data_IF_406623342316
#
_entry.id   IF_406623342316
#
_cell.length_a   1.000
_cell.length_b   1.000
_cell.length_c   1.000
_cell.angle_alpha   90.00
_cell.angle_beta   90.00
_cell.angle_gamma   90.00
#
_symmetry.space_group_name_H-M   'P 1'
#
loop_
_entity.id
_entity.type
_entity.pdbx_description
1 polymer ?
#
# COMPACT_ATOMS: atom_id res chain seq x y z
N UNK A 1 39.07 17.98 55.22
CA UNK A 1 39.74 17.37 54.22
C UNK A 1 38.35 16.53 53.92
N UNK A 2 37.33 16.43 52.79
CA UNK A 2 36.28 15.24 52.69
C UNK A 2 36.44 14.11 52.42
N UNK A 3 36.24 13.24 52.94
CA UNK A 3 36.39 11.43 52.72
C UNK A 3 35.55 11.40 50.85
N UNK A 4 36.56 10.78 50.20
CA UNK A 4 36.38 10.65 48.66
C UNK A 4 35.70 9.18 49.02
N UNK A 5 36.29 8.24 50.05
CA UNK A 5 35.93 6.64 50.14
C UNK A 5 34.54 6.38 49.61
N UNK A 6 33.50 7.21 49.12
CA UNK A 6 32.31 7.31 48.75
C UNK A 6 32.48 7.52 47.38
N UNK A 7 32.89 8.54 46.95
CA UNK A 7 33.09 8.59 45.26
C UNK A 7 33.64 7.39 44.84
N UNK A 8 34.37 6.81 45.60
CA UNK A 8 35.75 5.47 44.51
C UNK A 8 34.57 4.01 44.55
N UNK A 9 33.47 3.66 46.09
CA UNK A 9 32.62 3.17 45.68
C UNK A 9 31.22 3.24 44.85
N UNK A 10 30.82 4.45 44.45
CA UNK A 10 29.51 4.99 44.07
C UNK A 10 30.20 4.73 42.28
N UNK A 11 31.35 5.16 41.76
CA UNK A 11 31.48 5.28 40.76
C UNK A 11 31.10 3.98 40.16
N UNK A 12 32.18 2.68 40.73
CA UNK A 12 31.55 1.70 39.57
C UNK A 12 30.21 0.96 39.64
N UNK A 13 29.40 1.62 40.92
CA UNK A 13 28.22 1.10 40.76
C UNK A 13 27.32 1.98 39.67
N UNK A 14 27.56 3.19 40.08
CA UNK A 14 26.75 4.25 38.56
C UNK A 14 27.16 3.20 36.83
N UNK A 15 28.42 3.42 36.90
CA UNK A 15 29.18 2.50 35.66
C UNK A 15 28.61 1.09 35.40
N UNK A 16 28.47 0.51 36.14
CA UNK A 16 27.78 -0.86 36.22
C UNK A 16 26.11 -0.43 36.06
N UNK A 17 25.24 0.55 36.42
CA UNK A 17 23.63 0.41 36.25
C UNK A 17 23.63 0.86 34.91
N UNK A 18 24.49 2.18 34.08
CA UNK A 18 24.39 2.69 33.02
C UNK A 18 25.12 1.80 32.01
N UNK A 19 25.84 0.93 32.33
CA UNK A 19 26.84 -0.19 30.98
C UNK A 19 25.46 -1.04 31.35
N UNK A 20 24.50 -1.47 31.94
CA UNK A 20 23.42 -2.71 31.68
C UNK A 20 22.55 -1.81 30.86
N UNK A 21 22.18 -0.69 31.00
CA UNK A 21 21.24 -0.51 30.39
C UNK A 21 21.73 0.09 28.76
N UNK A 22 22.95 0.63 28.55
CA UNK A 22 23.92 0.37 27.47
C UNK A 22 23.12 -0.84 26.59
N UNK A 23 23.53 -1.97 27.21
CA UNK A 23 23.82 -3.46 26.94
C UNK A 23 22.49 -4.27 26.59
N UNK A 24 21.26 -3.64 27.65
CA UNK A 24 20.15 -3.65 27.26
C UNK A 24 19.42 -3.37 25.96
N UNK A 25 19.62 -1.66 25.65
CA UNK A 25 19.25 -0.82 24.57
C UNK A 25 19.44 -1.68 23.26
N UNK A 26 21.12 -2.31 23.47
CA UNK A 26 21.90 -2.74 22.01
C UNK A 26 21.44 -4.30 21.28
N UNK A 27 21.28 -5.18 22.75
CA UNK A 27 20.40 -6.28 22.79
C UNK A 27 19.33 -6.60 22.14
N UNK A 28 18.63 -5.10 21.96
CA UNK A 28 17.55 -5.58 21.32
C UNK A 28 17.64 -4.92 19.87
N UNK A 29 18.52 -5.08 19.49
CA UNK A 29 19.49 -4.56 18.08
C UNK A 29 19.64 -5.42 17.19
N UNK A 30 19.62 -6.73 17.66
CA UNK A 30 20.60 -7.85 17.47
C UNK A 30 18.55 -8.44 16.75
N UNK A 31 17.92 -8.01 15.57
CA UNK A 31 16.88 -8.47 15.53
C UNK A 31 17.30 -10.03 15.48
N UNK A 32 16.35 -10.31 16.29
CA UNK A 32 15.94 -12.29 16.52
C UNK A 32 15.65 -12.31 15.01
N UNK A 33 15.84 -13.03 14.40
CA UNK A 33 15.97 -13.60 13.12
C UNK A 33 14.32 -14.26 13.47
N UNK A 34 13.06 -13.42 13.14
CA UNK A 34 11.71 -13.88 13.14
C UNK A 34 11.95 -14.94 12.55
N UNK A 35 12.16 -16.37 12.79
CA UNK A 35 11.90 -17.69 12.13
C UNK A 35 10.74 -17.70 11.35
N UNK A 36 10.80 -17.79 10.20
CA UNK A 36 9.78 -17.55 9.15
C UNK A 36 8.85 -18.96 10.21
N UNK A 37 7.56 -18.48 10.79
CA UNK A 37 6.42 -19.48 10.80
C UNK A 37 6.03 -19.97 9.91
N UNK A 38 6.20 -21.57 9.55
CA UNK A 38 6.17 -21.68 8.28
C UNK A 38 4.66 -21.80 7.30
N UNK A 39 4.74 -20.77 6.09
CA UNK A 39 3.89 -20.11 5.90
C UNK A 39 3.22 -21.32 5.23
N UNK A 40 2.09 -21.97 6.23
CA UNK A 40 0.95 -22.83 5.69
C UNK A 40 0.62 -22.42 4.10
N UNK A 41 0.72 -23.20 2.95
CA UNK A 41 0.76 -22.37 1.64
C UNK A 41 -0.98 -22.84 1.70
N UNK A 42 -1.71 -22.12 1.43
CA UNK A 42 -2.94 -21.65 1.69
C UNK A 42 -3.11 -21.92 0.41
N UNK A 43 -3.34 -23.35 -0.34
CA UNK A 43 -4.19 -23.73 -1.35
C UNK A 43 -5.30 -23.32 -2.45
N UNK A 44 -5.03 -22.35 -2.74
CA UNK A 44 -6.26 -21.35 -3.26
C UNK A 44 -6.60 -22.02 -4.37
N UNK A 45 -8.01 -23.23 -4.43
CA UNK A 45 -8.51 -23.76 -5.16
C UNK A 45 -9.24 -22.63 -5.88
N UNK A 46 -9.16 -22.50 -7.19
CA UNK A 46 -9.15 -21.78 -8.25
C UNK A 46 -10.72 -22.33 -8.33
N UNK A 47 -11.96 -21.45 -7.96
CA UNK A 47 -13.40 -21.13 -8.46
C UNK A 47 -13.54 -21.24 -9.72
N UNK A 48 -14.63 -22.39 -9.89
CA UNK A 48 -14.75 -22.90 -11.22
C UNK A 48 -15.86 -21.92 -11.87
N UNK A 49 -15.62 -20.73 -12.08
CA UNK A 49 -16.53 -19.60 -12.87
C UNK A 49 -17.53 -19.94 -14.17
N UNK A 50 -18.80 -20.12 -13.77
CA UNK A 50 -19.20 -20.59 -14.88
C UNK A 50 -19.38 -19.65 -15.95
N UNK A 51 -19.16 -20.02 -17.13
CA UNK A 51 -19.34 -18.70 -18.16
C UNK A 51 -20.74 -18.24 -18.47
N UNK A 52 -20.95 -16.98 -18.24
CA UNK A 52 -21.90 -15.81 -18.23
C UNK A 52 -23.01 -16.20 -19.65
N UNK A 53 -24.57 -16.26 -19.72
CA UNK A 53 -25.01 -16.24 -20.85
C UNK A 53 -24.95 -15.21 -21.24
N UNK A 54 -24.33 -15.42 -22.69
CA UNK A 54 -24.60 -13.97 -23.43
C UNK A 54 -26.14 -14.13 -23.92
N UNK A 55 -26.50 -13.15 -23.95
CA UNK A 55 -27.84 -13.02 -24.69
C UNK A 55 -27.51 -11.53 -25.61
N UNK A 56 -28.10 -12.23 -26.96
CA UNK A 56 -28.43 -10.97 -27.90
C UNK A 56 -29.35 -10.24 -27.68
N UNK A 57 -29.58 -8.51 -27.63
CA UNK A 57 -30.96 -8.36 -27.21
C UNK A 57 -31.17 -7.65 -28.73
N UNK A 58 -32.75 -7.99 -29.25
CA UNK A 58 -33.36 -7.80 -30.19
C UNK A 58 -33.94 -6.13 -30.06
N UNK A 59 -33.14 -5.24 -30.41
CA UNK A 59 -33.65 -4.03 -30.37
C UNK A 59 -35.05 -3.56 -31.34
N UNK A 60 -35.84 -4.65 -32.20
CA UNK A 60 -36.85 -4.23 -32.82
C UNK A 60 -38.02 -3.66 -32.43
N UNK A 61 -38.44 -2.87 -31.61
CA UNK A 61 -39.26 -2.45 -30.80
C UNK A 61 -39.72 -0.84 -30.90
N UNK A 62 -40.97 -0.34 -30.43
CA UNK A 62 -40.71 1.24 -30.62
C UNK A 62 -40.71 2.00 -29.01
N UNK A 63 -39.94 3.00 -29.07
CA UNK A 63 -39.62 3.56 -27.85
C UNK A 63 -40.44 3.43 -26.97
N UNK A 64 -40.61 3.51 -25.76
CA UNK A 64 -41.41 3.29 -24.81
C UNK A 64 -42.18 4.81 -24.06
N UNK A 65 -41.04 5.65 -24.32
CA UNK A 65 -41.19 6.76 -23.74
C UNK A 65 -41.43 7.85 -25.16
N UNK A 66 -40.77 8.00 -26.01
CA UNK A 66 -40.90 9.12 -27.18
C UNK A 66 -41.75 8.18 -28.27
N UNK A 67 -42.29 7.36 -28.33
CA UNK A 67 -42.61 6.66 -29.75
C UNK A 67 -42.11 6.31 -30.58
N UNK A 68 -41.00 6.43 -31.23
CA UNK A 68 -39.89 6.36 -32.15
C UNK A 68 -39.84 5.01 -32.66
N UNK A 69 -39.59 3.98 -33.76
CA UNK A 69 -38.89 3.36 -34.28
C UNK A 69 -37.57 3.38 -33.94
N UNK A 70 -36.85 2.44 -33.29
CA UNK A 70 -35.38 2.50 -33.41
C UNK A 70 -34.43 2.50 -35.03
N UNK A 71 -34.29 3.57 -35.39
CA UNK A 71 -33.67 3.34 -36.88
C UNK A 71 -31.84 3.01 -36.19
N UNK A 72 -31.45 2.37 -36.92
CA UNK A 72 -29.90 1.71 -36.43
C UNK A 72 -29.43 2.65 -37.88
N UNK A 73 -28.40 3.50 -36.75
CA UNK A 73 -27.62 4.54 -37.63
C UNK A 73 -26.78 3.64 -38.78
N UNK A 74 -27.53 3.78 -40.01
CA UNK A 74 -26.59 3.77 -40.92
C UNK A 74 -25.46 4.65 -40.93
N UNK A 75 -24.29 4.08 -40.80
CA UNK A 75 -22.69 4.53 -40.24
C UNK A 75 -22.64 5.47 -41.89
N UNK A 76 -23.14 6.65 -41.62
CA UNK A 76 -23.41 7.88 -42.93
C UNK A 76 -22.11 8.09 -41.91
N UNK A 77 -21.10 8.14 -43.12
CA UNK A 77 -19.90 9.23 -43.13
C UNK A 77 -18.70 8.53 -41.94
N UNK A 78 -17.86 7.94 -42.30
CA UNK A 78 -16.62 7.57 -41.70
C UNK A 78 -15.88 9.18 -41.90
N UNK A 79 -16.41 10.08 -40.61
CA UNK A 79 -15.73 11.28 -40.93
C UNK A 79 -13.79 10.89 -40.73
N UNK A 80 -13.42 10.86 -41.41
CA UNK A 80 -11.88 10.16 -41.08
C UNK A 80 -11.51 11.20 -40.24
N UNK A 81 -11.33 10.12 -38.53
CA UNK A 81 -11.02 11.03 -37.91
C UNK A 81 -9.25 10.93 -38.15
N UNK A 82 -9.24 12.42 -37.56
CA UNK A 82 -8.01 13.37 -37.35
C UNK A 82 -7.20 11.83 -37.21
N UNK A 83 -5.42 11.49 -38.06
CA UNK A 83 -4.56 10.82 -37.60
C UNK A 83 -4.50 10.95 -36.09
N UNK A 84 -4.84 10.21 -35.41
CA UNK A 84 -3.97 10.62 -34.37
C UNK A 84 -2.81 9.62 -34.06
N UNK A 85 -1.91 10.39 -34.26
CA UNK A 85 -0.37 9.97 -34.55
C UNK A 85 -0.64 8.48 -33.48
N UNK A 86 -0.01 7.46 -33.82
CA UNK A 86 -0.22 6.41 -33.39
C UNK A 86 0.49 6.46 -32.49
N UNK A 87 0.77 7.07 -31.12
CA UNK A 87 1.91 6.76 -30.40
C UNK A 87 2.34 5.11 -30.08
N UNK A 88 3.14 4.60 -30.70
CA UNK A 88 3.59 3.13 -30.78
C UNK A 88 3.52 3.09 -29.12
N UNK A 89 2.66 1.98 -28.46
CA UNK A 89 2.72 1.69 -27.43
C UNK A 89 4.09 1.47 -26.76
N UNK A 90 4.30 2.39 -25.98
CA UNK A 90 5.78 2.14 -25.00
C UNK A 90 5.95 0.65 -24.49
N UNK A 91 7.15 0.10 -24.69
CA UNK A 91 7.21 -0.91 -24.19
C UNK A 91 6.62 -1.41 -22.92
N UNK A 92 5.66 -2.06 -21.99
CA UNK A 92 5.36 -2.08 -21.42
C UNK A 92 6.51 -2.18 -20.05
N UNK A 93 7.00 -1.78 -19.46
CA UNK A 93 8.47 -2.06 -18.67
C UNK A 93 7.78 -3.09 -17.60
N UNK A 94 8.12 -3.57 -17.20
CA UNK A 94 8.21 -4.80 -16.26
C UNK A 94 8.16 -4.48 -14.68
N UNK A 95 7.15 -3.52 -14.45
CA UNK A 95 6.61 -2.93 -13.06
C UNK A 95 7.25 -4.03 -11.95
N UNK A 96 8.10 -4.40 -10.91
CA UNK A 96 8.52 -4.59 -10.20
C UNK A 96 8.22 -3.68 -9.14
N UNK A 97 6.93 -4.24 -8.63
CA UNK A 97 6.54 -3.85 -6.86
C UNK A 97 7.84 -3.78 -5.78
N UNK A 98 8.33 -3.18 -5.03
CA UNK A 98 8.42 -3.04 -4.01
C UNK A 98 7.74 -3.21 -2.58
N UNK A 99 8.74 -4.47 -2.08
CA UNK A 99 8.02 -5.10 -0.68
C UNK A 99 7.23 -3.83 0.31
N UNK A 100 6.06 -3.85 0.39
CA UNK A 100 5.31 -2.93 1.30
C UNK A 100 4.25 -3.41 2.28
N UNK A 101 4.40 -3.40 3.38
CA UNK A 101 3.49 -3.22 4.59
C UNK A 101 2.62 -2.30 5.09
N UNK A 102 1.44 -2.19 5.58
CA UNK A 102 0.97 -1.47 6.06
C UNK A 102 0.85 -2.14 7.75
N UNK A 103 1.42 -1.29 8.55
CA UNK A 103 1.46 -1.50 9.98
C UNK A 103 0.28 -0.67 10.87
N UNK A 104 -0.53 -0.18 10.17
CA UNK A 104 -1.35 0.59 10.84
C UNK A 104 -1.47 2.19 11.24
N UNK A 105 -2.38 2.75 12.05
CA UNK A 105 -2.45 4.61 11.78
C UNK A 105 -2.49 4.68 13.57
N UNK A 106 -1.79 5.97 12.95
CA UNK A 106 -2.03 7.19 14.48
C UNK A 106 -2.86 8.28 13.87
N UNK A 107 -3.78 8.41 14.82
CA UNK A 107 -4.46 9.83 14.72
C UNK A 107 -4.80 10.46 15.73
N UNK A 108 -4.41 11.74 15.39
CA UNK A 108 -5.04 12.64 16.76
C UNK A 108 -6.84 13.11 16.92
N UNK A 109 -6.74 12.81 17.50
CA UNK A 109 -8.77 13.45 17.82
C UNK A 109 -9.24 14.82 17.95
N UNK A 110 -7.77 15.74 18.38
CA UNK A 110 -8.04 17.43 18.47
C UNK A 110 -7.12 17.66 16.88
N UNK A 111 -6.60 16.86 16.30
CA UNK A 111 -5.98 18.09 15.63
C UNK A 111 -6.34 17.21 14.30
N UNK A 112 -7.04 16.49 13.91
CA UNK A 112 -7.36 15.47 13.13
C UNK A 112 -6.49 15.07 12.23
N UNK A 113 -5.48 15.14 12.32
CA UNK A 113 -3.96 14.44 12.01
C UNK A 113 -4.17 12.79 11.85
N UNK A 114 -3.79 12.35 10.46
CA UNK A 114 -3.38 10.53 10.47
C UNK A 114 -2.02 10.54 10.01
N UNK A 115 -1.18 9.47 10.55
CA UNK A 115 0.00 9.48 10.36
C UNK A 115 -0.41 7.71 10.50
N UNK A 116 0.08 7.30 8.99
CA UNK A 116 0.15 5.84 8.55
C UNK A 116 1.60 5.38 8.41
N UNK A 117 1.65 4.13 8.97
CA UNK A 117 2.92 3.36 9.32
C UNK A 117 3.14 2.47 8.03
N UNK A 118 4.09 2.42 7.52
CA UNK A 118 4.60 1.68 6.21
C UNK A 118 5.90 1.58 6.49
N UNK A 119 6.05 -0.25 6.06
CA UNK A 119 7.41 -0.70 5.90
C UNK A 119 7.71 -1.10 4.64
N UNK A 120 8.32 -0.18 3.99
CA UNK A 120 8.87 0.05 1.98
C UNK A 120 10.37 -0.40 2.09
N UNK A 121 10.63 -1.73 1.36
CA UNK A 121 12.24 -2.28 1.70
C UNK A 121 12.62 -2.67 3.07
N UNK A 122 11.67 -3.22 3.84
CA UNK A 122 12.27 -3.04 5.54
C UNK A 122 12.59 -2.46 6.21
N UNK A 123 12.13 -0.85 5.73
CA UNK A 123 12.60 0.75 6.58
C UNK A 123 11.15 1.15 6.82
N UNK A 124 10.88 1.40 8.20
CA UNK A 124 9.95 2.40 8.69
C UNK A 124 9.85 3.86 7.68
N UNK A 125 8.70 4.22 7.75
CA UNK A 125 7.74 5.39 7.54
C UNK A 125 6.75 5.53 7.55
N UNK A 126 6.42 7.04 8.07
CA UNK A 126 6.11 7.61 8.66
C UNK A 126 5.31 8.59 7.51
N UNK A 127 4.00 7.94 7.51
CA UNK A 127 3.25 8.79 5.75
C UNK A 127 2.19 9.47 6.31
N UNK A 128 1.79 11.27 5.47
CA UNK A 128 0.22 11.48 5.83
C UNK A 128 -0.15 11.39 4.36
N UNK A 129 -1.56 11.34 4.42
CA UNK A 129 -2.05 11.23 3.08
C UNK A 129 -1.34 12.61 1.98
N UNK A 130 -0.95 12.27 0.59
CA UNK A 130 -0.34 13.21 0.12
C UNK A 130 0.94 12.89 -0.20
N UNK A 131 1.43 12.22 1.14
CA UNK A 131 3.22 12.13 1.07
C UNK A 131 3.73 11.15 0.05
N UNK A 132 5.03 11.33 -0.37
CA UNK A 132 5.86 10.51 -0.99
C UNK A 132 7.23 9.81 -0.54
N UNK A 133 7.50 8.84 -0.38
CA UNK A 133 8.40 8.02 0.30
C UNK A 133 8.75 7.19 -0.53
N UNK A 134 9.55 6.91 -1.03
CA UNK A 134 10.52 5.91 -2.13
C UNK A 134 10.31 5.64 -3.53
N UNK A 135 9.35 6.72 -3.99
CA UNK A 135 8.35 6.95 -5.06
C UNK A 135 6.92 6.25 -5.06
N UNK A 136 6.96 5.73 -3.63
CA UNK A 136 5.15 5.32 -3.36
C UNK A 136 4.73 6.29 -3.00
N UNK A 137 3.14 6.85 -3.52
CA UNK A 137 2.69 8.23 -3.15
C UNK A 137 1.60 7.30 -2.45
N UNK A 138 1.68 8.10 -1.23
CA UNK A 138 0.04 7.48 -0.02
C UNK A 138 -1.19 8.35 -0.57
N UNK A 139 -2.20 7.83 -1.05
CA UNK A 139 -3.38 8.47 -1.90
C UNK A 139 -4.17 8.47 -0.83
N UNK A 140 -4.79 7.48 -0.04
CA UNK A 140 -5.88 7.37 0.87
C UNK A 140 -5.63 5.99 1.72
N UNK A 141 -6.28 6.61 2.95
CA UNK A 141 -6.06 5.25 3.72
C UNK A 141 -7.15 5.27 5.36
N UNK A 142 -7.61 4.07 5.46
CA UNK A 142 -8.03 4.15 7.00
C UNK A 142 -7.60 3.00 7.91
N UNK A 143 -8.12 2.15 8.83
CA UNK A 143 -7.40 1.29 9.88
C UNK A 143 -7.24 0.36 9.62
N UNK A 144 -7.63 -0.29 8.48
CA UNK A 144 -7.56 -1.42 7.84
C UNK A 144 -6.94 -1.88 6.43
N UNK A 145 -6.67 -0.30 5.86
CA UNK A 145 -6.34 -0.80 4.32
C UNK A 145 -5.80 1.23 4.23
N UNK A 146 -4.58 0.49 3.12
CA UNK A 146 -3.66 2.09 2.36
C UNK A 146 -4.49 2.08 0.80
N UNK A 147 -4.62 3.12 0.44
CA UNK A 147 -4.23 3.13 -1.04
C UNK A 147 -2.88 4.07 -1.63
N UNK A 148 -2.06 3.19 -2.10
CA UNK A 148 -0.55 3.38 -2.28
C UNK A 148 -0.60 3.65 -4.16
N UNK A 149 0.10 4.90 -4.56
CA UNK A 149 0.77 4.53 -5.77
C UNK A 149 2.28 4.62 -6.51
N UNK A 150 2.47 3.57 -7.18
CA UNK A 150 4.15 3.64 -7.23
C UNK A 150 3.73 3.29 -9.06
N UNK A 151 4.82 4.61 -9.70
CA UNK A 151 5.15 4.17 -11.02
C UNK A 151 4.02 4.99 -11.68
N UNK A 152 2.92 5.20 -11.36
CA UNK A 152 1.26 5.26 -11.81
C UNK A 152 0.06 4.48 -11.37
N UNK A 153 0.64 3.29 -10.99
CA UNK A 153 -0.38 2.27 -10.52
C UNK A 153 -0.53 2.30 -9.38
N UNK A 154 -1.97 2.19 -8.93
CA UNK A 154 -2.75 2.56 -7.83
C UNK A 154 -2.84 0.91 -7.10
N UNK A 155 -2.44 0.38 -5.95
CA UNK A 155 -2.50 -0.64 -4.99
C UNK A 155 -3.10 -0.75 -4.01
N UNK A 156 -3.66 -1.31 -3.34
CA UNK A 156 -4.70 -1.56 -2.24
C UNK A 156 -3.90 -2.51 -1.36
N UNK A 157 -3.26 -2.01 0.07
CA UNK A 157 -2.77 -2.67 0.75
C UNK A 157 -3.49 -3.10 2.21
N UNK A 158 -3.41 -4.05 2.79
CA UNK A 158 -4.70 -4.61 3.62
C UNK A 158 -3.58 -4.42 4.98
N UNK A 159 -3.91 -4.27 6.45
CA UNK A 159 -2.83 -4.51 7.43
C UNK A 159 -2.60 -6.01 7.59
N UNK A 160 -1.16 -5.81 7.67
CA UNK A 160 -0.40 -7.07 7.81
C UNK A 160 0.15 -6.98 9.73
N UNK A 161 -0.50 -8.34 9.52
CA UNK A 161 0.52 -8.87 10.58
C UNK A 161 2.06 -8.85 11.15
#
# INVERSE_FOLDING_TARGET
MKNKKNIYILLPVVLFVWGSVLYQLFSFTNTDEISPAEKSEFIIKPLKIKERQTFAINVNYRDPFLGKMYAPQKASGIKTKSSKVNKQPKPKETLVWPTVLYKGMISDVKEKKKVFILIIDGKYHYMNIGDTENDIFLKDGDKESVYIKYKGNLNLIMLGD
#
